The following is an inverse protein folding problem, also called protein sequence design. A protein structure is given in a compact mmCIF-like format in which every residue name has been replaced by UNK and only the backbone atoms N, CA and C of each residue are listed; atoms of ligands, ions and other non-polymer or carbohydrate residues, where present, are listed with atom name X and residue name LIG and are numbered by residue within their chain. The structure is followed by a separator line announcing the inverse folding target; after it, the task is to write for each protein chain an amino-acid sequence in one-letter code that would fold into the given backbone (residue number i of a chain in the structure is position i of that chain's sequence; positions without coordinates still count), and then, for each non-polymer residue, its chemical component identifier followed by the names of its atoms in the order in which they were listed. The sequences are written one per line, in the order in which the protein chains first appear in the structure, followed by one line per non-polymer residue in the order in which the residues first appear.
data_IF_436911289622
#
_entry.id   IF_436911289622
#
_cell.length_a   1.000
_cell.length_b   1.000
_cell.length_c   1.000
_cell.angle_alpha   90.00
_cell.angle_beta   90.00
_cell.angle_gamma   90.00
#
_symmetry.space_group_name_H-M   'P 1'
#
loop_
_entity.id
_entity.type
_entity.pdbx_description
1 polymer ?
#
# COMPACT_ATOMS: atom_id res chain seq x y z
N UNK A 1 -4.74 -16.66 -6.41
CA UNK A 1 -5.55 -15.59 -5.68
C UNK A 1 -5.08 -14.52 -5.64
N UNK A 2 -3.87 -14.80 -4.60
CA UNK A 2 -2.36 -14.23 -4.30
C UNK A 2 -2.36 -12.98 -5.22
N UNK A 3 -2.19 -13.13 -6.52
CA UNK A 3 -1.86 -11.88 -7.64
C UNK A 3 -3.24 -11.15 -7.41
N UNK A 4 -4.07 -11.61 -7.69
CA UNK A 4 -5.28 -10.72 -7.98
C UNK A 4 -5.21 -9.74 -6.68
N UNK A 5 -5.06 -9.88 -5.12
CA UNK A 5 -5.28 -9.17 -4.61
C UNK A 5 -3.89 -8.43 -4.30
N UNK A 6 -2.66 -8.67 -4.35
CA UNK A 6 -1.72 -7.71 -4.63
C UNK A 6 -1.75 -7.11 -5.31
N UNK A 7 -2.23 -7.15 -6.74
CA UNK A 7 -2.75 -6.18 -7.80
C UNK A 7 -3.46 -4.98 -7.20
N UNK A 8 -4.69 -5.72 -6.85
CA UNK A 8 -5.89 -4.80 -6.28
C UNK A 8 -5.21 -3.20 -5.26
N UNK A 9 -4.34 -4.52 -4.32
CA UNK A 9 -3.68 -3.31 -3.56
C UNK A 9 -2.69 -2.38 -4.23
N UNK A 10 -1.76 -3.01 -4.95
CA UNK A 10 -0.97 -1.99 -5.85
C UNK A 10 -2.00 -0.90 -6.41
N UNK A 11 -2.89 -1.06 -7.50
CA UNK A 11 -3.49 -0.50 -8.02
C UNK A 11 -4.02 0.53 -6.52
N UNK A 12 -4.57 0.34 -5.57
CA UNK A 12 -4.94 1.31 -4.71
C UNK A 12 -4.02 2.34 -3.96
N UNK A 13 -2.74 1.41 -4.32
CA UNK A 13 -1.56 2.85 -3.87
C UNK A 13 -1.25 3.61 -5.01
N UNK A 14 -1.71 3.22 -5.85
CA UNK A 14 -1.26 4.01 -7.08
C UNK A 14 -2.46 5.37 -7.03
N UNK A 15 -3.97 4.93 -6.90
CA UNK A 15 -5.11 5.76 -7.44
C UNK A 15 -4.92 6.58 -5.95
N UNK A 16 -4.66 6.31 -4.84
CA UNK A 16 -4.44 6.91 -3.85
C UNK A 16 -3.16 8.17 -4.20
N UNK A 17 -2.23 7.91 -4.67
CA UNK A 17 -1.02 9.04 -4.67
C UNK A 17 -1.72 9.69 -5.21
N UNK A 18 -2.21 9.41 -6.80
CA UNK A 18 -2.99 10.49 -7.16
C UNK A 18 -4.11 10.91 -7.26
N UNK A 19 -4.68 10.50 -6.12
CA UNK A 19 -5.82 11.26 -5.12
C UNK A 19 -5.40 12.37 -4.77
N UNK A 20 -4.28 11.78 -3.68
CA UNK A 20 -3.73 12.83 -2.66
C UNK A 20 -2.55 13.85 -3.92
N UNK A 21 -2.32 13.66 -4.46
CA UNK A 21 -2.08 15.04 -5.61
C UNK A 21 -3.18 15.71 -5.80
N UNK A 22 -4.43 15.52 -6.15
CA UNK A 22 -5.46 16.16 -7.02
C UNK A 22 -5.89 17.18 -5.70
N UNK A 23 -6.38 16.49 -4.54
CA UNK A 23 -6.50 17.59 -3.29
C UNK A 23 -5.81 18.14 -2.38
N UNK A 24 -4.34 17.76 -2.33
CA UNK A 24 -3.39 18.30 -1.33
C UNK A 24 -2.08 18.96 -2.74
N UNK A 25 -1.01 18.44 -2.75
CA UNK A 25 0.14 18.72 -3.43
C UNK A 25 0.49 17.68 -4.56
N UNK A 26 0.38 18.33 -5.68
CA UNK A 26 0.86 17.00 -6.50
C UNK A 26 2.70 16.84 -5.87
N UNK A 27 3.10 15.14 -6.00
CA UNK A 27 4.43 14.68 -5.72
C UNK A 27 4.92 14.21 -6.28
N UNK A 28 5.39 14.30 -7.78
CA UNK A 28 6.18 13.31 -8.58
C UNK A 28 6.96 11.87 -7.67
N UNK A 29 7.47 12.23 -7.07
CA UNK A 29 8.39 11.17 -5.98
C UNK A 29 7.29 10.13 -5.30
N UNK A 30 5.94 10.70 -5.15
CA UNK A 30 4.84 9.90 -4.47
C UNK A 30 4.52 9.08 -5.35
N UNK A 31 3.99 9.45 -6.80
CA UNK A 31 3.61 8.71 -7.90
C UNK A 31 4.44 7.39 -8.40
N UNK A 32 6.08 7.65 -8.33
CA UNK A 32 6.72 7.27 -8.85
C UNK A 32 6.78 6.01 -8.01
N UNK A 33 6.87 6.12 -6.49
CA UNK A 33 7.10 5.08 -5.76
C UNK A 33 5.66 4.31 -5.30
N UNK A 34 4.40 4.71 -5.64
CA UNK A 34 3.11 4.01 -5.70
C UNK A 34 3.53 2.81 -7.07
N UNK A 35 3.67 3.67 -8.22
CA UNK A 35 3.94 2.55 -9.65
C UNK A 35 5.01 1.58 -9.16
N UNK A 36 6.17 1.85 -8.64
CA UNK A 36 6.79 0.74 -8.00
C UNK A 36 6.74 -0.14 -6.88
N UNK A 37 5.96 0.46 -6.13
CA UNK A 37 4.85 -0.67 -5.17
C UNK A 37 4.00 -1.48 -6.02
N UNK A 38 3.44 -0.69 -6.76
CA UNK A 38 2.59 -1.91 -7.92
C UNK A 38 3.38 -2.90 -8.59
N UNK A 39 4.50 -2.55 -9.16
CA UNK A 39 5.66 -3.42 -10.02
C UNK A 39 5.67 -4.66 -9.09
N UNK A 40 6.38 -4.22 -8.29
CA UNK A 40 6.80 -5.15 -6.84
C UNK A 40 5.65 -5.94 -6.08
N UNK A 41 4.78 -5.60 -6.14
CA UNK A 41 3.49 -6.61 -6.13
C UNK A 41 3.24 -7.45 -6.44
N UNK A 42 3.28 -6.88 -7.76
CA UNK A 42 3.17 -7.76 -8.93
C UNK A 42 4.40 -8.96 -9.70
N UNK A 43 5.30 -8.84 -8.84
CA UNK A 43 6.53 -9.33 -9.30
C UNK A 43 6.57 -10.94 -8.17
N UNK A 44 6.02 -10.91 -7.48
CA UNK A 44 5.90 -12.42 -6.58
C UNK A 44 7.24 -12.29 -6.24
N UNK A 45 8.00 -11.33 -6.26
CA UNK A 45 9.63 -11.58 -5.36
C UNK A 45 9.14 -12.04 -4.01
N UNK A 46 9.96 -12.88 -3.34
CA UNK A 46 10.22 -13.59 -1.69
C UNK A 46 9.72 -12.37 -1.17
N UNK A 47 8.86 -12.21 0.05
CA UNK A 47 9.17 -11.45 1.47
C UNK A 47 8.71 -9.89 0.87
N UNK A 48 8.55 -9.53 -0.21
CA UNK A 48 7.73 -8.02 -1.03
C UNK A 48 6.55 -7.55 -0.30
N UNK A 49 5.77 -8.70 0.13
CA UNK A 49 4.71 -8.44 0.36
C UNK A 49 4.56 -8.05 2.08
N UNK A 50 5.47 -8.14 3.05
CA UNK A 50 5.85 -7.68 3.88
C UNK A 50 6.84 -6.11 4.37
N UNK A 51 7.69 -5.99 2.84
CA UNK A 51 7.92 -4.70 3.24
C UNK A 51 7.05 -3.86 2.88
N UNK A 52 6.35 -3.92 1.77
CA UNK A 52 5.40 -3.18 1.47
C UNK A 52 4.23 -2.60 2.47
N UNK A 53 3.65 -3.96 3.23
CA UNK A 53 3.26 -3.53 4.49
C UNK A 53 3.69 -3.05 5.71
N UNK A 54 4.95 -3.09 5.63
CA UNK A 54 5.60 -2.07 6.40
C UNK A 54 5.91 -0.65 6.06
N UNK A 55 5.63 -0.58 5.16
CA UNK A 55 5.84 0.52 4.12
C UNK A 55 4.30 1.52 4.57
N UNK A 56 3.37 0.83 4.30
CA UNK A 56 2.11 1.67 4.49
C UNK A 56 1.80 1.50 5.97
N UNK A 57 2.19 0.65 6.76
CA UNK A 57 2.01 0.78 7.91
C UNK A 57 2.57 2.30 8.71
N UNK A 58 3.89 2.23 8.54
CA UNK A 58 5.15 3.41 8.64
C UNK A 58 4.15 5.15 8.00
N UNK A 59 3.53 5.20 6.86
CA UNK A 59 2.72 6.17 6.30
C UNK A 59 1.74 6.13 7.31
N UNK A 60 1.42 5.31 7.84
CA UNK A 60 0.07 5.42 8.90
C UNK A 60 0.57 5.98 9.87
N UNK A 61 1.67 5.88 10.93
CA UNK A 61 2.43 6.09 11.91
C UNK A 61 3.16 7.90 12.03
N UNK A 62 3.46 8.14 10.93
CA UNK A 62 3.70 9.19 10.05
C UNK A 62 2.64 10.34 10.11
N UNK A 63 1.79 9.89 9.71
CA UNK A 63 0.63 10.81 9.83
C UNK A 63 -0.04 10.81 10.76
N UNK A 64 -0.06 9.75 11.31
CA UNK A 64 -1.13 10.04 12.87
C UNK A 64 -1.93 10.80 13.27
N UNK A 65 -0.68 11.96 14.03
CA UNK A 65 -0.87 13.01 14.60
C UNK A 65 -1.43 13.50 14.11
N UNK A 66 -1.07 13.61 13.01
CA UNK A 66 -1.77 15.68 12.38
C UNK A 66 -3.13 14.88 12.15
N UNK A 67 -3.61 13.73 11.52
CA UNK A 67 -4.45 13.29 11.21
C UNK A 67 -5.93 13.36 12.63
N UNK A 68 -5.37 12.87 13.61
CA UNK A 68 -6.28 12.62 15.10
C UNK A 68 -6.27 14.43 15.85
N UNK A 69 -5.14 15.10 15.01
CA UNK A 69 -5.69 16.35 15.51
C UNK A 69 -5.91 17.36 15.29
N UNK A 70 -6.56 17.27 14.26
CA UNK A 70 -8.12 18.02 13.19
C UNK A 70 -9.41 17.21 13.02
N UNK A 71 -9.65 15.76 13.42
CA UNK A 71 -10.16 14.70 12.80
C UNK A 71 -11.38 15.51 11.89
N UNK A 72 -12.01 16.75 12.28
CA UNK A 72 -13.36 17.17 11.94
C UNK A 72 -12.87 17.55 10.11
N UNK A 73 -11.52 17.99 9.85
CA UNK A 73 -11.14 18.40 8.58
C UNK A 73 -10.39 17.28 8.17
N UNK A 74 -10.04 16.34 8.54
CA UNK A 74 -8.93 15.21 7.92
C UNK A 74 -9.49 13.95 8.26
N UNK A 75 -10.81 14.02 8.43
CA UNK A 75 -11.87 12.51 8.13
C UNK A 75 -11.09 12.03 6.83
N UNK A 76 -10.75 12.72 5.76
CA UNK A 76 -10.33 12.26 4.47
C UNK A 76 -9.44 11.44 4.53
N UNK A 77 -8.16 11.89 5.29
CA UNK A 77 -7.08 11.45 5.48
C UNK A 77 -6.96 9.66 6.83
N UNK A 78 -8.02 10.10 7.74
CA UNK A 78 -8.22 8.68 8.69
C UNK A 78 -8.78 7.32 8.13
N UNK A 79 -9.78 7.82 6.71
CA UNK A 79 -10.21 6.83 5.73
C UNK A 79 -9.26 6.21 4.88
N UNK A 80 -8.28 7.02 4.80
CA UNK A 80 -7.18 6.65 3.83
C UNK A 80 -6.19 5.91 4.83
N UNK A 81 -6.02 6.07 6.05
CA UNK A 81 -4.97 5.51 7.17
C UNK A 81 -5.63 3.73 7.50
N UNK A 82 -6.86 4.00 7.55
CA UNK A 82 -7.24 2.34 7.39
C UNK A 82 -7.54 1.53 6.62
N UNK A 83 -7.66 2.17 5.25
CA UNK A 83 -7.41 1.48 4.37
C UNK A 83 -5.92 0.89 3.81
N UNK A 84 -4.97 1.47 4.12
CA UNK A 84 -3.87 1.41 4.63
C UNK A 84 -3.40 0.40 5.27
N UNK A 85 -4.34 -0.15 6.52
CA UNK A 85 -4.35 -1.03 7.37
C UNK A 85 -4.79 -2.04 7.21
N UNK A 86 -5.91 -2.04 6.38
CA UNK A 86 -6.73 -3.58 6.03
C UNK A 86 -5.73 -3.78 5.03
N UNK A 87 -4.95 -2.93 3.68
CA UNK A 87 -4.03 -3.20 2.80
C UNK A 87 -3.46 -3.94 3.60
N UNK A 88 -2.29 -3.35 4.38
CA UNK A 88 -1.59 -3.97 5.00
C UNK A 88 -1.95 -5.69 6.09
N UNK A 89 -2.56 -5.64 6.33
CA UNK A 89 -3.19 -6.41 6.76
C UNK A 89 -3.60 -7.75 6.05
N UNK A 90 -4.08 -7.57 5.20
CA UNK A 90 -4.28 -8.31 3.79
C UNK A 90 -3.09 -8.86 2.98
N UNK A 91 -2.47 -7.90 2.95
CA UNK A 91 -0.52 -8.55 2.60
C UNK A 91 0.47 -9.62 4.18
N UNK A 92 -0.07 -9.33 4.80
CA UNK A 92 0.30 -9.76 5.72
C UNK A 92 -0.18 -11.30 6.29
N UNK A 93 -1.11 -11.18 6.45
CA UNK A 93 -2.61 -12.49 6.64
C UNK A 93 -3.17 -13.26 5.43
N UNK A 94 -3.58 -12.80 4.67
CA UNK A 94 -3.89 -13.10 3.39
C UNK A 94 -2.97 -14.74 3.07
N UNK A 95 -3.68 -15.79 3.47
CA UNK A 95 -2.65 -17.06 3.03
C UNK A 95 -2.69 -17.30 1.65
N UNK A 96 -3.18 -16.64 0.64
CA UNK A 96 -3.16 -16.88 -1.17
C UNK A 96 -2.16 -15.96 -1.26
N UNK A 97 -1.73 -14.71 -0.30
CA UNK A 97 -1.25 -13.55 -0.75
C UNK A 97 0.16 -14.21 -0.51
N UNK A 98 0.51 -14.54 0.76
CA UNK A 98 1.40 -15.68 1.29
C UNK A 98 1.88 -16.33 -0.11
N UNK A 99 1.13 -17.11 -0.02
CA UNK A 99 1.56 -18.08 -1.42
C UNK A 99 2.47 -17.61 -2.18
N UNK A 100 1.65 -16.37 -2.78
CA UNK A 100 2.41 -15.98 -4.32
C UNK A 100 4.08 -15.18 -3.75
N UNK A 101 4.28 -14.55 -2.86
CA UNK A 101 5.64 -14.44 -2.30
C UNK A 101 6.04 -15.12 -1.87
N UNK A 102 5.62 -16.78 -1.55
CA UNK A 102 6.53 -17.80 -1.11
C UNK A 102 7.07 -18.47 -1.91
N UNK A 103 7.13 -18.83 -2.80
CA UNK A 103 7.25 -19.42 -4.20
C UNK A 103 9.36 -19.32 -4.96
N UNK A 104 9.83 -18.12 -4.01
CA UNK A 104 11.22 -17.78 -4.90
C UNK A 104 10.68 -16.81 -5.99
N UNK A 105 11.68 -16.52 -6.88
CA UNK A 105 11.61 -16.40 -8.65
C UNK A 105 12.05 -17.77 -9.12
N UNK A 106 10.78 -17.91 -9.53
CA UNK A 106 10.93 -19.58 -10.97
C UNK A 106 12.23 -19.09 -11.31
N UNK A 107 12.93 -20.25 -11.64
CA UNK A 107 14.42 -20.30 -12.20
C UNK A 107 13.54 -20.73 -13.70
N UNK A 108 13.92 -19.86 -14.79
CA UNK A 108 13.55 -20.22 -15.98
C UNK A 108 14.34 -20.99 -16.02
#
# INVERSE_FOLDING_TARGET
MGKKFSAAIGIYVVVKAVFNGIIGAFSLPEIVLAVAVLGFLLSGIKFVNYVVAVLLAFVVVKNFGNNISDIANNWIYLIEAALDIGAAAILVFNKDVKEFFSAGIPKK
#
